data_IF_927207925560
#
_entry.id   IF_927207925560
#
_cell.length_a   1.000
_cell.length_b   1.000
_cell.length_c   1.000
_cell.angle_alpha   90.00
_cell.angle_beta   90.00
_cell.angle_gamma   90.00
#
_symmetry.space_group_name_H-M   'P 1'
#
loop_
_entity.id
_entity.type
_entity.pdbx_description
1 polymer ?
#
# COMPACT_ATOMS: atom_id res chain seq x y z
N UNK A 1 -6.13 2.02 14.46
CA UNK A 1 -4.60 2.67 14.63
C UNK A 1 -3.99 1.27 14.29
N UNK A 2 -4.12 0.23 14.31
CA UNK A 2 -3.56 -1.29 13.79
C UNK A 2 -3.12 -0.66 12.09
N UNK A 3 -3.68 -0.15 11.35
CA UNK A 3 -3.09 -0.33 9.99
C UNK A 3 -2.50 1.08 9.57
N UNK A 4 -2.61 2.04 10.41
CA UNK A 4 -1.68 2.84 10.63
C UNK A 4 0.01 2.77 11.01
N UNK A 5 -0.33 1.71 12.30
CA UNK A 5 1.19 1.26 12.34
C UNK A 5 1.67 -0.04 11.65
N UNK A 6 0.84 -0.45 11.09
CA UNK A 6 1.37 -1.79 9.52
C UNK A 6 2.14 -0.97 8.72
N UNK A 7 1.33 0.25 8.07
CA UNK A 7 1.91 1.00 7.23
C UNK A 7 3.41 1.54 7.83
N UNK A 8 3.07 2.62 8.73
CA UNK A 8 4.39 3.13 9.24
C UNK A 8 5.82 1.97 9.50
N UNK A 9 5.37 0.67 10.07
CA UNK A 9 6.47 -0.24 10.58
C UNK A 9 6.96 -0.61 9.21
N UNK A 10 5.95 -1.38 8.73
CA UNK A 10 6.19 -1.55 7.46
C UNK A 10 7.14 -1.01 6.12
N UNK A 11 6.90 0.12 6.05
CA UNK A 11 7.69 0.90 4.97
C UNK A 11 9.13 1.05 5.94
N UNK A 12 8.79 1.41 7.14
CA UNK A 12 10.23 1.66 7.62
C UNK A 12 11.25 0.61 7.68
N UNK A 13 10.91 -0.37 7.68
CA UNK A 13 11.79 -1.77 7.48
C UNK A 13 11.63 -2.47 6.31
N UNK A 14 11.37 -2.10 4.81
CA UNK A 14 11.08 -2.96 3.69
C UNK A 14 11.79 -4.00 3.59
N UNK A 15 13.11 -4.14 4.42
CA UNK A 15 13.71 -5.40 3.96
C UNK A 15 13.24 -6.31 4.91
N UNK A 16 12.72 -6.27 5.62
CA UNK A 16 11.70 -7.17 6.78
C UNK A 16 10.95 -6.90 6.42
N UNK A 17 9.97 -6.58 6.40
CA UNK A 17 8.47 -6.97 5.45
C UNK A 17 8.27 -6.62 4.06
N UNK A 18 8.03 -7.16 3.60
CA UNK A 18 8.01 -7.30 2.04
C UNK A 18 6.56 -7.23 1.25
N UNK A 19 5.85 -7.29 1.92
CA UNK A 19 4.36 -7.27 2.21
C UNK A 19 3.37 -6.52 3.43
N UNK A 20 3.33 -5.50 2.97
CA UNK A 20 2.47 -4.58 3.83
C UNK A 20 1.08 -3.91 3.33
N UNK A 21 0.01 -4.96 4.19
CA UNK A 21 -1.12 -4.83 4.00
C UNK A 21 -2.12 -4.20 5.20
N UNK A 22 -3.22 -2.73 4.71
CA UNK A 22 -3.20 -1.81 5.71
C UNK A 22 -5.25 -1.61 5.70
N UNK A 23 -5.85 -2.02 6.21
CA UNK A 23 -7.40 -1.67 5.83
C UNK A 23 -7.90 -0.59 6.76
N UNK A 24 -8.72 0.67 6.21
CA UNK A 24 -9.71 1.33 6.64
C UNK A 24 -8.28 2.17 7.87
N UNK A 25 -7.17 2.03 7.24
CA UNK A 25 -6.29 3.28 8.22
C UNK A 25 -5.98 4.91 8.33
N UNK A 26 -5.82 5.62 9.24
CA UNK A 26 -5.55 6.57 9.38
C UNK A 26 -4.47 7.17 8.13
N UNK A 27 -4.46 6.90 6.43
CA UNK A 27 -3.65 6.92 5.99
C UNK A 27 -3.03 8.74 5.64
N UNK A 28 -4.42 9.43 6.00
CA UNK A 28 -4.60 10.92 6.27
C UNK A 28 -3.56 11.57 7.33
N UNK A 29 -3.46 10.48 8.64
CA UNK A 29 -2.59 11.26 9.69
C UNK A 29 -0.94 10.91 9.55
N UNK A 30 -0.67 9.93 8.77
CA UNK A 30 0.25 9.46 7.99
C UNK A 30 0.55 10.41 7.31
N UNK A 31 -0.40 11.16 6.42
CA UNK A 31 -0.28 12.58 5.12
C UNK A 31 -0.83 13.96 5.91
N UNK A 32 -1.04 14.14 7.51
CA UNK A 32 -1.11 14.90 8.23
C UNK A 32 0.07 15.06 9.17
N UNK A 33 1.34 15.18 9.15
CA UNK A 33 1.97 15.78 9.30
C UNK A 33 1.34 17.58 8.83
N UNK A 34 1.53 18.49 9.38
CA UNK A 34 0.66 19.83 9.03
C UNK A 34 0.82 20.62 7.89
N UNK A 35 -0.24 20.39 7.22
CA UNK A 35 -0.40 20.92 5.70
C UNK A 35 0.82 21.91 5.24
N UNK A 36 1.46 21.56 4.84
CA UNK A 36 3.08 22.33 4.75
C UNK A 36 3.86 21.43 4.09
N UNK A 37 3.82 20.85 3.04
CA UNK A 37 4.47 20.08 2.14
C UNK A 37 3.84 19.29 1.20
N UNK A 38 4.65 18.56 0.42
CA UNK A 38 3.95 17.57 -0.82
C UNK A 38 4.15 16.18 -0.19
N UNK A 39 3.36 15.01 0.05
CA UNK A 39 3.25 13.90 0.94
C UNK A 39 4.81 13.17 0.29
N UNK A 40 5.28 13.71 -1.01
CA UNK A 40 6.46 12.96 -1.01
C UNK A 40 7.58 13.48 -0.26
N UNK A 41 7.54 14.55 0.27
CA UNK A 41 8.52 14.94 1.33
C UNK A 41 8.80 14.51 2.81
N UNK A 42 7.62 13.92 3.31
CA UNK A 42 7.02 12.93 4.43
C UNK A 42 8.12 11.65 4.78
N UNK A 43 9.09 11.60 6.24
CA UNK A 43 9.14 10.45 6.48
C UNK A 43 7.89 9.55 7.08
N UNK A 44 7.86 8.36 6.93
CA UNK A 44 9.35 7.39 6.11
C UNK A 44 9.41 7.55 4.52
N UNK A 45 8.32 8.02 3.78
CA UNK A 45 8.13 7.48 2.42
C UNK A 45 8.84 8.13 1.55
N UNK A 46 9.27 9.63 1.94
CA UNK A 46 10.45 10.09 1.10
C UNK A 46 11.73 9.11 0.35
N UNK A 47 11.97 8.53 1.30
CA UNK A 47 13.60 7.59 1.59
C UNK A 47 13.27 6.68 0.36
N UNK A 48 11.77 5.91 0.53
CA UNK A 48 11.55 5.27 -0.26
C UNK A 48 11.65 5.20 -1.58
N UNK A 49 10.71 6.33 -1.93
CA UNK A 49 10.14 6.82 -2.67
C UNK A 49 11.49 7.38 -3.82
N UNK A 50 12.57 8.26 -3.48
CA UNK A 50 13.96 8.91 -3.59
C UNK A 50 14.60 7.47 -4.24
N UNK A 51 14.49 6.50 -3.79
CA UNK A 51 15.41 5.19 -3.63
C UNK A 51 14.64 4.06 -4.31
N UNK A 52 13.37 4.08 -5.09
CA UNK A 52 12.81 3.23 -5.86
C UNK A 52 13.14 1.97 -6.21
N UNK A 53 14.03 2.06 -7.12
CA UNK A 53 14.79 0.46 -7.07
C UNK A 53 15.04 0.02 -6.37
N UNK A 54 15.63 0.30 -5.52
CA UNK A 54 16.08 -0.71 -4.09
C UNK A 54 14.97 -1.21 -3.65
N UNK A 55 14.01 0.00 -3.04
CA UNK A 55 12.63 -0.23 -2.83
C UNK A 55 11.95 -1.45 -3.35
N UNK A 56 11.99 -2.11 -4.70
CA UNK A 56 10.98 -2.35 -5.64
C UNK A 56 11.82 -3.90 -5.10
N UNK A 57 13.33 -4.39 -5.05
CA UNK A 57 13.67 -5.49 -4.46
C UNK A 57 13.23 -6.14 -3.02
N UNK A 58 12.21 -4.82 -2.21
CA UNK A 58 12.43 -5.78 -1.17
C UNK A 58 11.08 -5.45 -0.60
N UNK A 59 10.19 -4.41 -1.33
CA UNK A 59 8.46 -4.39 -1.31
C UNK A 59 8.27 -4.86 -2.12
N UNK A 60 7.75 -5.95 -2.14
CA UNK A 60 6.81 -6.62 -2.95
C UNK A 60 5.32 -6.48 -3.59
N UNK A 61 4.73 -5.85 -2.24
CA UNK A 61 3.13 -5.41 -2.24
C UNK A 61 3.43 -4.28 -0.90
N UNK A 62 2.40 -3.21 -1.59
CA UNK A 62 1.70 -2.28 -0.66
C UNK A 62 0.19 -2.29 -1.03
N UNK A 63 -0.54 -3.02 -0.32
CA UNK A 63 -1.85 -2.69 -0.19
C UNK A 63 -2.40 -2.41 1.25
N UNK A 64 -3.54 -1.38 0.24
CA UNK A 64 -4.60 0.01 0.89
C UNK A 64 -5.93 -0.45 0.86
N UNK A 65 -6.84 -0.49 1.69
CA UNK A 65 -8.03 -0.31 1.21
C UNK A 65 -9.10 0.30 2.34
N UNK A 66 -9.62 0.58 2.07
CA UNK A 66 -10.61 1.26 3.17
C UNK A 66 -12.59 0.76 2.69
N UNK A 67 -13.50 1.03 3.58
CA UNK A 67 -14.76 1.06 3.02
C UNK A 67 -14.78 2.69 1.97
N UNK A 68 -16.26 2.83 1.52
CA UNK A 68 -16.58 3.52 0.72
C UNK A 68 -17.25 4.99 1.34
N UNK A 69 -17.91 4.18 2.34
CA UNK A 69 -18.63 5.75 3.68
C UNK A 69 -17.17 6.07 4.27
N UNK A 70 -15.86 6.03 4.30
CA UNK A 70 -15.09 6.45 5.01
C UNK A 70 -13.82 7.41 4.42
N UNK A 71 -14.62 8.32 3.85
CA UNK A 71 -14.13 9.80 3.38
C UNK A 71 -12.76 10.24 3.61
N UNK A 72 -13.03 10.17 4.79
CA UNK A 72 -11.29 10.81 5.15
C UNK A 72 -10.00 9.93 5.35
N UNK A 73 -10.38 8.67 4.71
CA UNK A 73 -9.51 7.65 4.69
C UNK A 73 -9.22 7.42 3.32
N UNK A 74 -10.25 7.56 2.21
CA UNK A 74 -9.46 6.95 1.08
C UNK A 74 -8.76 7.98 0.46
N UNK A 75 -9.11 9.25 0.15
CA UNK A 75 -8.10 10.34 -0.56
C UNK A 75 -6.86 10.15 -0.63
N UNK A 76 -6.45 10.40 0.66
CA UNK A 76 -5.33 9.64 1.41
C UNK A 76 -4.47 8.56 0.73
N UNK A 77 -5.43 7.43 1.66
CA UNK A 77 -4.84 5.98 1.14
C UNK A 77 -4.60 6.10 -0.60
N UNK A 78 -5.15 6.24 -1.18
CA UNK A 78 -5.23 6.54 -3.17
C UNK A 78 -4.52 7.22 -3.49
N UNK A 79 -3.79 8.46 -2.75
CA UNK A 79 -2.67 9.48 -3.44
C UNK A 79 -1.19 8.65 -2.87
N UNK A 80 -1.14 7.82 -1.70
CA UNK A 80 -0.41 7.22 -1.58
C UNK A 80 -0.17 6.17 -2.15
N UNK A 81 -1.09 5.31 -2.65
CA UNK A 81 -0.70 4.15 -3.47
C UNK A 81 -0.53 4.66 -5.07
N UNK A 82 -1.16 5.90 -5.24
CA UNK A 82 -0.70 6.41 -6.58
C UNK A 82 0.72 6.90 -6.78
N UNK A 83 1.30 7.03 -5.51
CA UNK A 83 3.08 8.07 -5.62
C UNK A 83 3.85 6.80 -5.95
N UNK A 84 3.30 5.38 -5.23
CA UNK A 84 4.23 4.16 -4.96
C UNK A 84 3.92 3.55 -6.43
N UNK A 85 2.66 3.52 -6.69
CA UNK A 85 3.24 3.23 -8.34
C UNK A 85 3.59 3.86 -9.24
N UNK A 86 3.37 5.09 -9.27
CA UNK A 86 4.31 6.14 -9.86
C UNK A 86 6.21 6.05 -10.40
N UNK A 87 6.58 5.34 -9.30
CA UNK A 87 7.61 4.41 -8.65
C UNK A 87 8.19 3.96 -9.54
N UNK A 88 6.58 3.23 -10.07
CA UNK A 88 7.07 1.54 -10.34
C UNK A 88 7.02 0.81 -9.12
N UNK A 89 6.72 0.57 -7.88
CA UNK A 89 6.57 -0.46 -6.83
C UNK A 89 5.04 -0.82 -6.96
N UNK A 90 5.08 -1.82 -6.52
CA UNK A 90 3.45 -2.53 -6.70
C UNK A 90 2.94 -1.74 -5.83
N UNK A 91 1.74 -1.41 -5.78
CA UNK A 91 0.84 -0.40 -4.95
C UNK A 91 -0.20 -1.14 -5.19
N UNK A 92 -1.67 -1.14 -4.67
CA UNK A 92 -2.61 -1.14 -5.12
C UNK A 92 -3.88 -1.17 -4.46
N UNK A 93 -4.80 -0.36 -4.16
CA UNK A 93 -5.88 0.13 -3.98
C UNK A 93 -7.30 -0.88 -3.59
N UNK A 94 -7.84 -0.89 -3.06
CA UNK A 94 -9.10 -1.78 -2.50
C UNK A 94 -10.28 -1.06 -2.25
N UNK A 95 -11.24 -0.60 -2.55
CA UNK A 95 -12.74 -0.28 -1.89
C UNK A 95 -13.93 -1.21 -2.02
N UNK A 96 -14.66 -0.99 -1.08
CA UNK A 96 -15.54 -1.93 -0.40
C UNK A 96 -17.05 -1.41 -0.23
N UNK A 97 -17.57 -1.70 -0.82
CA UNK A 97 -19.19 -0.99 0.14
C UNK A 97 -19.56 -0.97 1.51
N UNK A 98 -19.71 0.06 2.96
CA UNK A 98 -19.76 -0.23 3.61
C UNK A 98 -18.88 1.26 4.36
N UNK A 99 -18.46 1.20 5.77
CA UNK A 99 -17.52 1.77 7.07
C UNK A 99 -16.80 1.05 7.34
N UNK A 100 -15.97 2.08 8.65
CA UNK A 100 -15.05 0.75 9.44
C UNK A 100 -15.65 0.00 10.35
N UNK A 101 -16.31 -1.68 9.29
CA UNK A 101 -16.46 -2.73 9.79
C UNK A 101 -15.88 -3.91 9.36
N UNK A 102 -16.20 -4.70 10.20
CA UNK A 102 -15.21 -5.98 9.88
C UNK A 102 -15.49 -6.61 8.36
N UNK A 103 -17.02 -6.51 8.16
CA UNK A 103 -17.11 -6.87 6.69
C UNK A 103 -16.30 -6.34 5.68
N UNK A 104 -15.82 -5.43 5.60
CA UNK A 104 -15.48 -4.34 4.49
C UNK A 104 -14.07 -4.97 4.53
N UNK A 105 -13.36 -5.17 6.18
CA UNK A 105 -12.06 -5.89 5.95
C UNK A 105 -12.36 -7.49 5.99
N UNK A 106 -12.92 -7.90 5.79
CA UNK A 106 -13.31 -9.22 5.44
C UNK A 106 -12.48 -9.60 3.78
N UNK A 107 -13.63 -8.32 3.46
CA UNK A 107 -13.53 -8.33 1.65
C UNK A 107 -11.68 -7.87 1.21
N UNK A 108 -11.33 -7.10 1.99
CA UNK A 108 -10.17 -6.96 1.49
C UNK A 108 -9.30 -7.81 1.73
N UNK A 109 -9.46 -8.28 2.98
CA UNK A 109 -8.52 -9.57 3.08
C UNK A 109 -8.63 -10.78 1.93
N UNK A 110 -10.04 -11.27 1.96
CA UNK A 110 -10.09 -11.76 0.56
C UNK A 110 -9.79 -11.32 -1.10
N UNK A 111 -9.56 -10.01 -0.98
CA UNK A 111 -8.62 -9.65 -1.84
C UNK A 111 -6.87 -9.68 -1.77
N UNK A 112 -6.98 -9.23 -0.77
CA UNK A 112 -5.26 -9.19 -0.61
C UNK A 112 -4.41 -10.34 -0.56
N UNK A 113 -5.22 -11.57 -0.06
CA UNK A 113 -3.77 -12.78 0.77
C UNK A 113 -3.85 -13.34 -0.82
N UNK A 114 -4.13 -13.46 -1.98
CA UNK A 114 -4.55 -14.47 -2.91
C UNK A 114 -3.04 -14.08 -3.95
N UNK A 115 -2.43 -12.27 -3.60
CA UNK A 115 -1.86 -11.32 -4.41
C UNK A 115 0.12 -12.08 -3.43
N UNK A 116 0.11 -12.17 -1.90
CA UNK A 116 0.87 -12.58 -1.45
C UNK A 116 1.44 -13.77 -2.25
N UNK A 117 3.29 -14.02 -1.84
CA UNK A 117 3.99 -14.89 -2.20
C UNK A 117 3.88 -14.97 -3.42
N UNK A 118 3.19 -14.72 -4.59
CA UNK A 118 3.43 -15.01 -5.50
C UNK A 118 4.84 -15.55 -6.07
N UNK A 119 4.87 -16.13 -6.90
CA UNK A 119 5.76 -16.57 -7.40
C UNK A 119 5.95 -16.14 -8.60
N UNK A 120 6.53 -15.05 -9.15
CA UNK A 120 7.07 -14.30 -10.46
C UNK A 120 7.23 -15.71 -11.52
N UNK A 121 5.70 -16.36 -12.08
CA UNK A 121 5.17 -16.86 -13.10
C UNK A 121 6.69 -15.72 -14.77
N UNK A 122 7.71 -16.40 -14.50
CA UNK A 122 8.24 -15.67 -15.72
C UNK A 122 7.31 -16.82 -16.71
N UNK A 123 6.46 -15.95 -17.72
CA UNK A 123 5.75 -16.22 -18.40
C UNK A 123 7.23 -17.02 -19.18
N UNK A 124 7.05 -18.30 -19.24
CA UNK A 124 7.54 -19.28 -20.35
C UNK A 124 7.13 -18.78 -21.84
N UNK A 125 6.95 -17.62 -22.51
CA UNK A 125 6.87 -17.64 -24.04
C UNK A 125 7.26 -18.91 -24.37
N UNK A 126 6.46 -19.66 -24.94
CA UNK A 126 6.54 -20.38 -25.17
C UNK A 126 7.28 -20.83 -26.83
N UNK A 127 8.53 -20.88 -26.63
CA UNK A 127 9.74 -21.08 -28.18
C UNK A 127 8.24 -21.88 -29.03
N UNK A 128 7.71 -21.20 -29.98
CA UNK A 128 6.94 -21.65 -31.37
C UNK A 128 7.81 -22.99 -31.81
N UNK A 129 7.66 -24.14 -31.52
CA UNK A 129 7.98 -25.28 -32.50
C UNK A 129 8.11 -24.95 -33.90
#
# INVERSE_FOLDING_TARGET
MGAMQSVSIGLSHAELFHYVLAYSGGFGSLATVPAAGPVEEQAPWKELLANSTETKKWLHLLFLGSGQQETGMRTPGQRLVQLFREKGINAQWADHPGGHVFSVWRNHLNESVPLLFQRNRKTSSGEPK
#
